data_IF_944656740128
#
_entry.id   IF_944656740128
#
_cell.length_a   1.000
_cell.length_b   1.000
_cell.length_c   1.000
_cell.angle_alpha   90.00
_cell.angle_beta   90.00
_cell.angle_gamma   90.00
#
_symmetry.space_group_name_H-M   'P 1'
#
loop_
_entity.id
_entity.type
_entity.pdbx_description
1 polymer ?
#
# COMPACT_ATOMS: atom_id res chain seq x y z
N UNK A 1 13.73 45.86 38.91
CA UNK A 1 15.04 45.62 39.27
C UNK A 1 16.00 44.41 40.14
N UNK A 2 16.28 43.39 39.87
CA UNK A 2 17.56 42.96 40.27
C UNK A 2 17.57 43.04 41.89
N UNK A 3 18.35 41.56 42.51
CA UNK A 3 18.98 40.50 42.02
C UNK A 3 18.69 39.38 43.11
N UNK A 4 18.83 38.24 43.05
CA UNK A 4 19.26 37.27 44.14
C UNK A 4 20.24 37.10 44.73
N UNK A 5 20.02 36.12 45.77
CA UNK A 5 21.37 35.95 46.49
C UNK A 5 21.04 35.24 47.71
N UNK A 6 20.91 33.59 47.88
CA UNK A 6 21.04 33.27 49.40
C UNK A 6 21.51 31.71 48.37
N UNK A 7 23.01 31.51 48.36
CA UNK A 7 23.32 30.00 48.79
C UNK A 7 23.63 29.48 50.05
N UNK A 8 23.01 28.57 50.78
CA UNK A 8 23.66 28.13 51.95
C UNK A 8 23.60 26.42 52.15
N UNK A 9 23.91 25.63 51.50
CA UNK A 9 24.33 24.11 51.76
C UNK A 9 23.92 23.74 53.08
N UNK A 10 23.06 23.01 53.99
CA UNK A 10 23.55 22.12 54.96
C UNK A 10 23.00 20.80 54.47
N UNK A 11 24.11 19.82 54.28
CA UNK A 11 23.90 18.41 54.65
C UNK A 11 23.29 17.85 56.03
N UNK A 12 22.45 16.79 55.86
CA UNK A 12 22.50 15.47 56.74
C UNK A 12 21.75 14.63 56.18
N UNK A 13 22.55 13.58 56.36
CA UNK A 13 22.67 11.85 56.28
C UNK A 13 21.35 11.30 56.70
N UNK A 14 20.55 10.33 56.30
CA UNK A 14 20.00 9.19 56.36
C UNK A 14 20.07 8.49 55.18
N UNK A 15 21.24 7.35 55.57
CA UNK A 15 20.71 5.87 55.51
C UNK A 15 19.87 5.20 55.77
N UNK A 16 19.27 4.21 54.90
CA UNK A 16 18.70 2.36 55.04
C UNK A 16 17.35 2.64 53.95
N UNK A 17 17.69 1.50 53.09
CA UNK A 17 18.78 0.13 52.94
C UNK A 17 18.22 -0.28 51.57
N UNK A 18 19.35 -1.53 50.91
CA UNK A 18 19.41 -1.63 50.09
C UNK A 18 18.34 -2.89 50.08
N UNK A 19 17.24 -3.49 49.40
CA UNK A 19 16.86 -4.83 49.34
C UNK A 19 16.53 -5.04 48.13
N UNK A 20 17.58 -5.84 47.68
CA UNK A 20 17.30 -6.23 46.09
C UNK A 20 16.15 -7.05 45.64
N UNK A 21 15.69 -6.55 44.41
CA UNK A 21 15.12 -7.17 43.49
C UNK A 21 15.65 -8.09 42.49
N UNK A 22 15.37 -9.26 42.92
CA UNK A 22 15.74 -10.71 42.06
C UNK A 22 15.08 -10.03 40.65
N UNK A 23 15.86 -10.74 39.65
CA UNK A 23 15.06 -10.68 37.95
C UNK A 23 14.30 -11.85 38.24
N UNK A 24 13.01 -12.08 37.66
CA UNK A 24 11.91 -12.36 37.67
C UNK A 24 12.20 -13.71 36.64
N UNK A 25 12.34 -14.66 37.26
CA UNK A 25 12.61 -15.91 36.04
C UNK A 25 11.77 -16.72 35.80
N UNK A 26 11.03 -16.01 34.41
CA UNK A 26 9.73 -16.24 33.59
C UNK A 26 10.43 -17.66 32.77
N UNK A 27 9.67 -18.83 33.39
CA UNK A 27 9.69 -20.12 33.26
C UNK A 27 9.68 -20.09 31.26
N UNK A 28 10.34 -20.86 30.31
CA UNK A 28 10.76 -20.91 29.12
C UNK A 28 9.55 -21.87 28.79
N UNK A 29 8.81 -21.15 27.73
CA UNK A 29 7.55 -21.44 27.12
C UNK A 29 8.38 -22.52 25.90
N UNK A 30 8.16 -23.30 25.10
CA UNK A 30 8.64 -24.25 24.60
C UNK A 30 9.02 -23.64 23.02
N UNK A 31 9.99 -24.04 22.23
CA UNK A 31 10.75 -23.42 21.00
C UNK A 31 9.47 -24.58 19.90
N UNK A 32 8.90 -23.40 19.35
CA UNK A 32 8.25 -23.80 18.01
C UNK A 32 9.15 -24.08 17.00
N UNK A 33 8.53 -25.29 16.72
CA UNK A 33 10.18 -26.03 15.67
C UNK A 33 9.85 -25.26 14.26
N UNK A 34 11.05 -25.23 13.87
CA UNK A 34 11.39 -24.67 12.46
C UNK A 34 11.35 -25.49 11.58
N UNK A 35 10.36 -25.07 10.98
CA UNK A 35 9.90 -25.85 9.51
C UNK A 35 10.97 -25.49 8.37
N UNK A 36 11.59 -25.89 8.11
CA UNK A 36 12.65 -25.86 6.64
C UNK A 36 11.22 -25.89 5.64
N UNK A 37 11.40 -25.08 5.04
CA UNK A 37 10.33 -25.38 3.44
C UNK A 37 11.22 -24.79 2.46
N UNK A 38 11.01 -25.16 0.76
CA UNK A 38 11.61 -25.15 -0.11
C UNK A 38 10.60 -24.20 -1.12
N UNK A 39 10.84 -23.84 -2.53
CA UNK A 39 11.31 -22.74 -2.48
C UNK A 39 9.64 -21.74 -2.41
N UNK A 40 9.95 -20.13 -2.68
CA UNK A 40 9.06 -19.15 -2.67
C UNK A 40 8.94 -19.07 -4.01
N UNK A 41 7.74 -19.47 -4.91
CA UNK A 41 7.32 -18.49 -6.37
C UNK A 41 6.89 -19.89 -7.00
N UNK A 42 6.04 -20.66 -7.13
CA UNK A 42 4.98 -21.36 -8.33
C UNK A 42 5.00 -20.81 -9.21
N UNK A 43 5.91 -20.50 -10.10
CA UNK A 43 5.37 -20.21 -11.59
C UNK A 43 4.66 -21.50 -12.11
N UNK A 44 3.25 -21.31 -12.04
CA UNK A 44 3.06 -22.27 -12.91
C UNK A 44 3.37 -21.63 -14.77
N UNK A 45 4.45 -22.74 -15.08
CA UNK A 45 4.67 -22.71 -16.45
C UNK A 45 3.50 -24.08 -16.65
N UNK A 46 2.50 -24.24 -16.97
CA UNK A 46 1.93 -25.35 -17.90
C UNK A 46 2.58 -25.58 -19.26
N UNK A 47 3.56 -26.16 -19.41
CA UNK A 47 3.91 -27.05 -20.55
C UNK A 47 2.79 -28.34 -20.35
N UNK A 48 1.23 -27.84 -21.11
CA UNK A 48 0.40 -29.22 -21.54
C UNK A 48 0.09 -28.50 -23.05
N UNK A 49 0.24 -29.76 -23.89
CA UNK A 49 0.13 -29.54 -25.19
C UNK A 49 -0.87 -29.05 -25.53
N UNK A 50 -0.93 -28.32 -26.81
CA UNK A 50 -1.47 -27.89 -27.40
C UNK A 50 -3.04 -28.13 -27.64
N UNK A 51 -4.29 -27.57 -27.10
CA UNK A 51 -5.43 -27.55 -27.39
C UNK A 51 -5.94 -25.84 -27.66
N UNK A 52 -6.49 -26.01 -28.81
CA UNK A 52 -6.78 -24.85 -29.13
C UNK A 52 -7.95 -24.02 -28.02
N UNK A 53 -7.82 -23.20 -27.75
CA UNK A 53 -8.74 -22.28 -27.77
C UNK A 53 -10.30 -21.69 -28.28
N UNK A 54 -11.32 -22.71 -28.11
CA UNK A 54 -12.79 -22.35 -27.86
C UNK A 54 -12.73 -21.44 -27.55
N UNK A 55 -13.52 -20.42 -28.42
CA UNK A 55 -13.91 -19.17 -27.45
C UNK A 55 -15.53 -19.55 -27.26
N UNK A 56 -15.30 -19.54 -25.90
CA UNK A 56 -16.39 -19.43 -24.99
C UNK A 56 -15.88 -18.05 -24.19
N UNK A 57 -16.91 -17.10 -24.85
CA UNK A 57 -16.32 -15.48 -24.55
C UNK A 57 -17.87 -15.90 -23.53
N UNK A 58 -16.87 -15.71 -21.75
CA UNK A 58 -17.96 -15.67 -20.49
C UNK A 58 -17.58 -14.36 -20.81
N UNK A 59 -19.44 -13.97 -21.01
CA UNK A 59 -19.70 -12.26 -20.21
C UNK A 59 -18.77 -12.11 -19.54
N UNK A 60 -18.21 -11.50 -19.43
CA UNK A 60 -17.60 -10.94 -17.80
C UNK A 60 -18.87 -9.82 -17.18
N UNK A 61 -19.24 -10.21 -16.02
CA UNK A 61 -20.09 -9.39 -15.67
C UNK A 61 -19.60 -7.78 -15.44
N UNK A 62 -20.82 -7.14 -14.88
CA UNK A 62 -20.19 -5.43 -14.75
C UNK A 62 -19.18 -5.35 -13.24
N UNK A 63 -19.03 -5.86 -12.68
CA UNK A 63 -18.38 -6.18 -11.56
C UNK A 63 -17.45 -7.18 -11.14
N UNK A 64 -17.16 -7.83 -12.48
CA UNK A 64 -15.72 -8.98 -12.62
C UNK A 64 -14.24 -7.61 -12.14
N UNK A 65 -13.99 -7.57 -11.19
CA UNK A 65 -12.99 -7.27 -10.94
C UNK A 65 -12.12 -8.31 -10.53
N UNK A 66 -10.43 -7.85 -10.91
CA UNK A 66 -9.81 -9.18 -11.12
C UNK A 66 -8.28 -8.16 -9.78
N UNK A 67 -8.39 -9.13 -8.33
CA UNK A 67 -7.35 -8.66 -7.78
C UNK A 67 -5.76 -9.25 -8.11
N UNK A 68 -5.40 -9.60 -7.63
CA UNK A 68 -3.23 -9.90 -7.79
C UNK A 68 -3.81 -11.35 -6.90
N UNK A 69 -3.36 -12.19 -7.77
CA UNK A 69 -3.51 -13.78 -7.29
C UNK A 69 -2.35 -14.35 -6.73
N UNK A 70 -1.25 -13.33 -6.32
CA UNK A 70 -0.31 -13.83 -5.69
C UNK A 70 -0.20 -14.76 -4.85
N UNK A 71 0.05 -15.89 -4.66
CA UNK A 71 0.72 -16.57 -3.55
C UNK A 71 1.32 -16.27 -2.87
N UNK A 72 1.40 -16.20 -1.20
CA UNK A 72 2.65 -15.88 -0.77
C UNK A 72 2.83 -16.80 0.15
N UNK A 73 3.92 -17.25 0.32
CA UNK A 73 4.69 -18.42 1.68
C UNK A 73 5.25 -17.22 2.91
N UNK A 74 4.45 -16.50 3.55
CA UNK A 74 5.03 -15.72 4.69
C UNK A 74 5.41 -16.48 6.03
N UNK A 75 6.28 -16.17 6.60
CA UNK A 75 6.66 -16.29 8.25
C UNK A 75 5.02 -15.43 8.70
N UNK A 76 4.06 -16.04 9.16
CA UNK A 76 2.97 -15.09 9.80
C UNK A 76 3.15 -15.09 11.38
N UNK A 77 2.76 -13.65 12.00
CA UNK A 77 2.85 -13.88 13.09
C UNK A 77 1.14 -13.18 13.80
N UNK A 78 0.92 -13.27 15.22
CA UNK A 78 -0.51 -13.01 15.74
C UNK A 78 0.10 -12.12 17.04
N UNK A 79 0.88 -11.12 16.83
CA UNK A 79 1.51 -10.02 17.40
C UNK A 79 1.99 -9.25 16.95
N UNK A 80 2.74 -8.34 17.87
CA UNK A 80 3.64 -7.08 17.63
C UNK A 80 4.92 -8.35 17.62
N UNK A 81 5.89 -7.80 16.76
CA UNK A 81 7.01 -8.80 16.20
C UNK A 81 7.86 -7.96 17.49
N UNK A 82 8.24 -8.40 18.33
CA UNK A 82 9.58 -8.29 18.84
C UNK A 82 10.21 -8.61 18.10
N UNK A 83 11.35 -7.64 17.55
CA UNK A 83 11.90 -7.77 17.00
C UNK A 83 13.70 -7.09 17.54
N UNK A 84 14.35 -7.88 18.37
CA UNK A 84 15.82 -8.13 18.57
C UNK A 84 16.56 -8.19 17.27
N UNK A 85 16.19 -7.53 16.53
CA UNK A 85 16.97 -7.41 15.23
C UNK A 85 18.56 -6.52 15.84
N UNK A 86 19.54 -6.72 15.78
CA UNK A 86 20.66 -6.69 16.12
C UNK A 86 21.11 -5.15 14.79
N UNK A 87 21.34 -3.88 15.61
CA UNK A 87 21.71 -2.92 14.38
C UNK A 87 22.51 -3.64 13.74
N UNK A 88 22.18 -3.70 12.35
CA UNK A 88 22.84 -3.97 11.12
C UNK A 88 22.97 -5.39 10.91
N UNK A 89 22.64 -6.19 10.76
CA UNK A 89 23.05 -7.84 10.41
C UNK A 89 24.10 -7.91 9.16
N UNK A 90 24.57 -8.83 9.02
CA UNK A 90 25.07 -9.13 8.00
C UNK A 90 24.52 -9.05 6.63
N UNK A 91 24.73 -9.37 5.59
CA UNK A 91 23.69 -9.44 4.43
C UNK A 91 24.38 -11.21 4.13
N UNK A 92 22.95 -12.02 3.96
CA UNK A 92 22.40 -12.82 3.58
C UNK A 92 22.75 -12.90 2.11
N UNK A 93 22.28 -12.36 1.13
CA UNK A 93 22.24 -12.26 -0.26
C UNK A 93 22.49 -11.33 -1.02
N UNK A 94 23.51 -11.18 -1.45
CA UNK A 94 23.38 -9.80 -3.02
C UNK A 94 21.72 -8.92 -3.22
N UNK A 95 22.12 -7.72 -3.36
CA UNK A 95 20.74 -7.15 -4.33
C UNK A 95 19.67 -7.91 -4.77
N UNK A 96 20.57 -8.10 -6.37
CA UNK A 96 20.08 -8.98 -7.34
C UNK A 96 19.61 -10.27 -6.93
N UNK A 97 20.47 -11.20 -5.91
CA UNK A 97 19.81 -12.65 -5.59
C UNK A 97 18.39 -12.64 -5.11
N UNK A 98 18.62 -11.43 -4.15
CA UNK A 98 17.26 -10.78 -3.02
C UNK A 98 16.20 -10.76 -3.83
N UNK A 99 16.39 -9.43 -5.14
CA UNK A 99 15.04 -9.07 -5.56
C UNK A 99 14.64 -9.92 -5.88
N UNK A 100 15.42 -11.20 -6.68
CA UNK A 100 14.75 -12.34 -7.49
C UNK A 100 13.87 -13.67 -6.41
N UNK A 101 14.26 -13.16 -5.27
CA UNK A 101 13.75 -13.76 -4.44
C UNK A 101 11.87 -13.12 -3.56
N UNK A 102 12.16 -11.78 -4.06
CA UNK A 102 10.99 -10.65 -2.94
C UNK A 102 10.13 -10.56 -4.48
N UNK A 103 8.74 -10.53 -4.04
CA UNK A 103 7.72 -10.14 -5.37
C UNK A 103 7.19 -9.30 -3.85
N UNK A 104 6.31 -8.20 -4.52
CA UNK A 104 5.17 -7.19 -4.00
C UNK A 104 4.66 -6.60 -5.42
N UNK A 105 3.28 -6.50 -5.18
CA UNK A 105 3.01 -6.07 -6.29
C UNK A 105 1.76 -4.36 -5.39
N UNK A 106 2.02 -3.57 -6.67
CA UNK A 106 1.38 -2.33 -6.55
C UNK A 106 -0.11 -1.92 -7.39
N UNK A 107 0.10 -2.70 -8.02
CA UNK A 107 -1.47 -2.76 -9.11
C UNK A 107 -2.46 -2.59 -7.96
N UNK A 108 -3.50 -1.71 -8.97
CA UNK A 108 -5.20 -1.52 -8.46
C UNK A 108 -5.55 -3.20 -8.91
N UNK A 109 -6.60 -3.13 -8.61
CA UNK A 109 -7.68 -3.96 -9.08
C UNK A 109 -7.97 -3.33 -10.27
N UNK A 110 -8.23 -4.55 -11.16
CA UNK A 110 -8.73 -4.33 -12.37
C UNK A 110 -9.89 -4.62 -12.66
N UNK A 111 -10.23 -3.50 -13.59
CA UNK A 111 -12.08 -3.25 -13.78
C UNK A 111 -12.89 -2.55 -13.01
N UNK A 112 -14.15 -2.60 -13.65
CA UNK A 112 -14.87 -1.80 -12.96
C UNK A 112 -15.21 -1.67 -11.40
N UNK A 113 -15.49 -0.81 -10.70
CA UNK A 113 -15.55 -1.23 -8.89
C UNK A 113 -16.40 0.00 -8.94
N UNK A 114 -17.64 -0.14 -8.14
CA UNK A 114 -18.59 0.75 -7.55
C UNK A 114 -19.23 0.38 -6.47
N UNK A 115 -18.97 1.12 -5.38
CA UNK A 115 -19.62 0.93 -3.93
C UNK A 115 -20.33 2.36 -3.30
N UNK A 116 -20.23 1.77 -2.17
CA UNK A 116 -20.30 2.39 -0.98
C UNK A 116 -19.03 3.08 -1.02
N UNK A 117 -18.53 4.49 -0.17
CA UNK A 117 -17.29 4.84 0.16
C UNK A 117 -17.35 5.06 1.36
N UNK A 118 -15.62 4.84 2.14
CA UNK A 118 -15.78 5.40 3.47
C UNK A 118 -14.49 5.99 3.10
N UNK A 119 -13.77 6.43 3.81
CA UNK A 119 -12.47 6.80 4.17
C UNK A 119 -12.23 7.62 5.67
N UNK A 120 -10.56 7.48 6.33
CA UNK A 120 -10.38 7.85 7.24
C UNK A 120 -9.10 7.58 7.21
N UNK A 121 -8.23 8.43 7.64
CA UNK A 121 -7.36 8.67 8.14
C UNK A 121 -6.41 9.26 9.40
N UNK A 122 -5.64 8.86 9.47
CA UNK A 122 -4.69 8.86 11.04
C UNK A 122 -3.10 8.87 10.78
N UNK A 123 -2.12 9.10 12.45
CA UNK A 123 -1.10 9.23 12.53
C UNK A 123 -1.16 8.01 13.21
N UNK A 124 0.40 7.60 12.77
CA UNK A 124 0.98 6.23 13.78
C UNK A 124 2.32 5.96 13.39
N UNK A 125 3.02 5.53 14.46
CA UNK A 125 4.36 5.35 14.66
C UNK A 125 5.24 6.55 14.08
N UNK A 126 5.61 7.08 15.17
CA UNK A 126 6.27 8.04 15.14
C UNK A 126 5.88 9.36 14.15
N UNK A 127 4.81 9.22 13.48
CA UNK A 127 4.42 10.27 12.92
C UNK A 127 4.43 10.07 10.97
N UNK A 128 4.12 8.51 10.90
CA UNK A 128 3.58 7.95 9.66
C UNK A 128 2.49 8.17 9.72
N UNK A 129 1.73 8.81 8.47
CA UNK A 129 0.51 9.27 8.37
C UNK A 129 -0.31 7.68 7.43
N UNK A 130 -1.47 7.16 7.72
CA UNK A 130 -2.39 6.38 6.89
C UNK A 130 -3.58 7.03 6.68
N UNK A 131 -3.88 6.69 5.21
CA UNK A 131 -5.24 6.47 4.98
C UNK A 131 -5.98 4.82 4.48
N UNK A 132 -6.79 4.98 5.09
CA UNK A 132 -7.83 4.15 4.68
C UNK A 132 -8.77 4.34 3.76
N UNK A 133 -9.19 3.59 2.76
CA UNK A 133 -10.40 3.27 1.85
C UNK A 133 -11.07 2.45 2.15
N UNK A 134 -12.33 2.07 2.24
CA UNK A 134 -13.30 1.47 2.08
C UNK A 134 -14.26 1.28 1.14
N UNK A 135 -14.47 0.27 0.41
CA UNK A 135 -15.90 0.13 -0.54
C UNK A 135 -16.36 -0.94 -0.37
N UNK A 136 -17.97 -0.93 0.08
CA UNK A 136 -18.74 -2.14 0.23
C UNK A 136 -19.87 -2.00 -1.03
N UNK A 137 -20.31 -2.55 -1.43
CA UNK A 137 -21.40 -3.03 -2.06
C UNK A 137 -22.95 -2.54 -1.37
N UNK A 138 -23.87 -3.02 -1.68
CA UNK A 138 -25.54 -2.18 -1.20
C UNK A 138 -25.91 -3.01 -0.04
N UNK A 139 -25.24 -4.39 -0.33
CA UNK A 139 -25.49 -5.25 1.24
C UNK A 139 -24.26 -5.26 2.31
N UNK A 140 -23.85 -3.97 2.15
CA UNK A 140 -22.20 -3.65 3.17
C UNK A 140 -21.52 -4.92 2.74
N UNK A 141 -21.45 -5.73 1.56
CA UNK A 141 -20.07 -6.69 1.98
C UNK A 141 -19.12 -5.89 1.24
N UNK A 142 -18.07 -6.12 1.81
CA UNK A 142 -16.65 -5.37 1.40
C UNK A 142 -16.34 -5.84 -0.02
N UNK A 143 -16.18 -4.69 -1.16
CA UNK A 143 -15.26 -4.69 -2.13
C UNK A 143 -14.16 -4.55 -2.45
N UNK A 144 -13.88 -3.77 -1.50
CA UNK A 144 -12.61 -3.59 -1.45
C UNK A 144 -12.18 -2.75 -0.03
N UNK A 145 -10.74 -3.08 0.28
CA UNK A 145 -9.84 -2.33 1.19
C UNK A 145 -8.39 -2.12 0.47
N UNK A 146 -8.48 -0.64 0.68
CA UNK A 146 -6.84 -0.24 -0.06
C UNK A 146 -6.47 0.92 1.24
N UNK A 147 -5.23 0.72 1.45
CA UNK A 147 -4.73 1.67 2.08
C UNK A 147 -3.21 1.87 1.67
N UNK A 148 -3.02 3.20 1.86
CA UNK A 148 -1.79 4.05 1.82
C UNK A 148 -0.41 4.49 2.85
N UNK A 149 0.58 4.59 3.19
CA UNK A 149 1.28 4.78 3.86
C UNK A 149 2.40 5.73 3.43
N UNK A 150 1.87 6.96 4.31
CA UNK A 150 3.13 8.01 3.99
C UNK A 150 4.07 8.53 5.14
N UNK A 151 5.54 8.29 4.49
CA UNK A 151 6.85 8.62 5.74
C UNK A 151 6.16 9.85 6.80
N UNK A 152 6.74 9.68 7.70
CA UNK A 152 6.78 11.09 9.09
C UNK A 152 7.45 12.02 8.17
N UNK A 153 7.14 13.63 8.31
CA UNK A 153 7.85 14.54 7.96
C UNK A 153 9.06 14.74 8.04
N UNK A 154 9.55 13.85 9.36
CA UNK A 154 11.44 13.74 10.04
C UNK A 154 11.62 12.38 9.21
N UNK A 155 11.53 11.90 8.45
CA UNK A 155 11.67 10.03 8.22
C UNK A 155 13.25 10.14 8.12
N UNK A 156 13.87 9.43 8.78
CA UNK A 156 14.95 9.60 8.92
C UNK A 156 15.87 9.42 7.71
N UNK A 157 15.27 8.95 6.83
CA UNK A 157 15.62 8.52 5.39
C UNK A 157 14.95 9.82 4.30
N UNK A 158 15.66 10.78 4.36
CA UNK A 158 15.14 12.23 3.75
C UNK A 158 14.57 11.89 2.30
N UNK A 159 14.71 11.11 1.64
CA UNK A 159 14.13 10.96 -0.04
C UNK A 159 12.69 10.45 0.50
N UNK A 160 12.56 10.20 1.49
CA UNK A 160 11.40 9.30 1.69
C UNK A 160 10.44 10.12 3.07
N UNK A 161 10.56 11.19 3.66
CA UNK A 161 9.83 12.13 4.01
C UNK A 161 8.67 12.84 3.61
N UNK A 162 7.31 11.99 4.00
CA UNK A 162 6.03 12.27 3.10
C UNK A 162 5.68 11.93 2.48
N UNK A 163 6.54 10.71 2.04
CA UNK A 163 6.65 10.01 0.68
C UNK A 163 5.64 8.95 0.74
N UNK A 164 4.53 8.77 -0.02
CA UNK A 164 3.79 7.31 -0.07
C UNK A 164 4.95 6.09 -0.22
N UNK A 165 4.80 4.94 1.06
CA UNK A 165 5.66 4.23 0.82
C UNK A 165 4.95 2.77 0.22
N UNK A 166 3.95 2.60 -0.46
CA UNK A 166 3.88 1.61 -1.39
C UNK A 166 3.89 1.96 -2.65
N UNK A 167 3.62 3.79 -3.14
CA UNK A 167 3.51 3.36 -4.34
C UNK A 167 5.20 3.92 -4.89
N UNK A 168 5.64 4.34 -4.30
CA UNK A 168 6.92 4.72 -4.66
C UNK A 168 8.35 3.42 -4.66
N UNK A 169 9.29 3.63 -4.73
CA UNK A 169 10.44 2.98 -4.81
C UNK A 169 10.78 2.54 -3.54
N UNK A 170 9.79 2.94 -2.48
CA UNK A 170 10.50 2.76 -0.71
C UNK A 170 10.84 1.07 -0.73
N UNK A 171 9.43 0.18 -1.64
CA UNK A 171 9.88 -1.10 -1.15
C UNK A 171 11.37 -1.67 -1.64
N UNK A 172 11.95 -1.14 -2.80
CA UNK A 172 12.95 -1.50 -3.11
C UNK A 172 13.98 -0.86 -2.33
N UNK A 173 13.70 0.03 -1.34
CA UNK A 173 14.93 0.55 -0.50
C UNK A 173 14.55 -0.35 0.23
N UNK A 174 13.58 -0.87 1.18
CA UNK A 174 13.05 -2.16 2.06
C UNK A 174 14.29 -3.36 1.98
N UNK A 175 13.94 -3.52 0.29
CA UNK A 175 15.03 -4.77 -0.42
C UNK A 175 16.53 -4.75 -0.01
N UNK A 176 17.05 -3.52 -0.55
CA UNK A 176 18.40 -3.02 0.07
C UNK A 176 19.01 -3.44 1.46
N UNK A 177 18.07 -3.36 2.15
CA UNK A 177 18.30 -3.63 3.97
C UNK A 177 18.55 -4.88 4.33
N UNK A 178 19.64 -5.10 5.10
CA UNK A 178 20.14 -6.21 5.58
C UNK A 178 18.95 -6.92 6.54
N UNK A 179 18.15 -6.19 6.67
CA UNK A 179 16.90 -6.57 7.96
C UNK A 179 15.64 -7.46 6.95
N UNK A 180 15.75 -7.11 5.64
CA UNK A 180 14.86 -7.46 5.16
C UNK A 180 14.97 -9.40 4.53
N UNK A 181 16.58 -9.85 4.81
CA UNK A 181 16.78 -11.07 4.06
C UNK A 181 16.72 -11.79 5.20
N UNK A 182 15.92 -12.36 6.14
CA UNK A 182 15.69 -13.39 6.94
C UNK A 182 13.61 -13.46 6.53
N UNK A 183 13.57 -11.98 6.02
CA UNK A 183 11.81 -12.21 5.92
C UNK A 183 11.03 -12.29 4.44
N UNK A 184 12.17 -11.76 3.62
CA UNK A 184 11.74 -10.83 2.26
C UNK A 184 10.62 -10.35 2.17
N UNK A 185 10.22 -9.88 3.00
CA UNK A 185 9.27 -9.13 3.07
C UNK A 185 9.30 -7.69 3.12
N UNK A 186 8.63 -7.01 2.27
CA UNK A 186 8.38 -5.07 2.39
C UNK A 186 7.03 -4.33 3.40
N UNK A 187 6.86 -3.75 3.11
CA UNK A 187 5.55 -2.59 3.85
C UNK A 187 4.73 -2.82 3.15
N UNK A 188 5.04 -3.24 1.32
CA UNK A 188 3.29 -3.53 0.58
C UNK A 188 2.92 -5.03 0.75
N UNK A 189 4.30 -5.77 1.42
CA UNK A 189 3.59 -7.23 1.69
C UNK A 189 2.40 -6.99 2.63
N UNK A 190 3.05 -6.69 3.91
CA UNK A 190 1.93 -6.69 5.10
C UNK A 190 0.69 -5.80 5.16
N UNK A 191 0.54 -4.74 3.85
CA UNK A 191 -0.38 -4.11 3.63
C UNK A 191 -1.37 -5.17 2.35
N UNK A 192 -1.15 -5.71 1.96
CA UNK A 192 -2.11 -6.29 0.73
C UNK A 192 -2.22 -7.44 1.44
N UNK A 193 -1.47 -8.32 2.29
CA UNK A 193 -1.70 -9.75 3.46
C UNK A 193 -2.85 -9.59 3.93
N UNK A 194 -2.83 -8.07 4.47
CA UNK A 194 -4.32 -7.73 5.71
C UNK A 194 -5.82 -7.32 4.88
N UNK A 195 -5.50 -6.51 4.01
CA UNK A 195 -5.98 -5.67 2.95
C UNK A 195 -7.06 -6.90 2.70
N UNK A 196 -6.27 -8.29 2.23
CA UNK A 196 -7.01 -9.55 1.41
C UNK A 196 -7.96 -10.45 2.41
N UNK A 197 -7.42 -10.25 3.77
CA UNK A 197 -8.28 -10.65 4.57
C UNK A 197 -9.31 -10.18 5.10
N UNK A 198 -9.12 -8.75 4.92
CA UNK A 198 -10.23 -8.10 5.40
C UNK A 198 -11.64 -8.12 4.32
N UNK A 199 -10.71 -8.14 2.81
CA UNK A 199 -11.75 -8.83 1.57
C UNK A 199 -12.79 -9.93 2.09
N UNK A 200 -11.99 -10.80 2.46
CA UNK A 200 -12.26 -12.36 2.37
C UNK A 200 -12.76 -12.88 3.11
N UNK A 201 -12.93 -11.83 4.61
CA UNK A 201 -12.97 -12.73 5.62
C UNK A 201 -14.68 -11.41 5.32
N UNK A 202 -14.68 -10.74 5.25
CA UNK A 202 -16.24 -9.82 5.03
C UNK A 202 -15.53 -8.70 6.26
N UNK A 203 -14.72 -8.07 6.86
CA UNK A 203 -14.69 -7.92 8.05
C UNK A 203 -13.39 -6.37 8.39
N UNK A 204 -13.38 -5.62 9.08
CA UNK A 204 -12.32 -4.73 9.06
C UNK A 204 -12.05 -4.60 10.31
N UNK A 205 -12.48 -5.24 11.60
CA UNK A 205 -11.71 -5.07 13.45
C UNK A 205 -11.64 -6.56 13.51
N UNK A 206 -10.70 -6.54 14.32
CA UNK A 206 -10.35 -7.77 15.51
C UNK A 206 -9.26 -8.19 14.97
N UNK A 207 -8.61 -9.43 15.00
CA UNK A 207 -7.44 -9.99 15.14
C UNK A 207 -6.93 -10.42 13.42
N UNK A 208 -6.04 -9.66 12.81
CA UNK A 208 -5.79 -10.17 11.70
C UNK A 208 -4.57 -10.74 11.58
N UNK A 209 -3.63 -11.36 10.94
CA UNK A 209 -2.67 -12.28 10.94
C UNK A 209 -1.84 -11.23 9.92
N UNK A 210 -0.54 -11.17 10.35
CA UNK A 210 0.65 -10.02 9.78
C UNK A 210 1.86 -11.07 9.20
N UNK A 211 2.11 -10.43 8.26
CA UNK A 211 3.81 -10.64 7.46
C UNK A 211 4.48 -10.50 8.75
N UNK A 212 5.63 -11.21 9.17
CA UNK A 212 7.00 -10.96 10.10
C UNK A 212 7.34 -10.11 8.90
N UNK A 213 7.59 -8.68 10.07
CA UNK A 213 8.97 -7.51 9.54
C UNK A 213 7.98 -6.53 9.09
N UNK A 214 6.79 -6.29 8.75
CA UNK A 214 6.01 -5.47 8.52
C UNK A 214 4.60 -5.36 9.28
N UNK A 215 4.80 -5.78 10.66
CA UNK A 215 3.87 -5.42 11.55
C UNK A 215 3.46 -4.40 12.28
N UNK A 216 4.18 -3.29 11.73
CA UNK A 216 3.46 -2.01 12.59
C UNK A 216 3.14 -1.46 12.14
N UNK A 217 3.21 -0.92 10.59
CA UNK A 217 1.96 -0.46 9.10
C UNK A 217 1.15 -1.38 9.29
N UNK A 218 1.02 -2.50 9.22
CA UNK A 218 -0.44 -2.88 9.28
C UNK A 218 -1.19 -3.26 11.25
N UNK A 219 -0.12 -2.95 11.66
CA UNK A 219 -1.49 -3.05 13.14
C UNK A 219 -1.87 -1.61 13.46
N UNK A 220 -0.67 -1.06 13.58
CA UNK A 220 -1.12 0.16 14.19
C UNK A 220 -1.24 1.73 12.97
N UNK A 221 -1.11 1.60 11.64
CA UNK A 221 -1.79 1.75 10.77
C UNK A 221 -2.96 1.89 10.21
N UNK A 222 -3.27 0.27 9.41
CA UNK A 222 -4.35 -0.10 8.84
C UNK A 222 -5.02 -0.69 9.70
N UNK A 223 -4.62 -1.85 10.38
CA UNK A 223 -6.08 -2.16 11.03
C UNK A 223 -6.52 -1.46 12.19
N UNK A 224 -5.89 -0.26 12.78
CA UNK A 224 -6.06 0.54 13.70
C UNK A 224 -7.16 1.59 13.00
N UNK A 225 -6.19 2.55 12.11
CA UNK A 225 -7.23 3.05 11.07
C UNK A 225 -8.42 2.50 10.51
N UNK A 226 -8.51 1.59 9.99
CA UNK A 226 -9.69 1.14 9.59
C UNK A 226 -10.85 0.43 10.61
N UNK A 227 -10.37 -0.23 12.23
CA UNK A 227 -11.24 -0.37 12.92
C UNK A 227 -12.29 1.46 13.58
N UNK A 228 -11.97 2.23 12.73
CA UNK A 228 -12.84 3.42 13.71
C UNK A 228 -13.64 3.40 12.79
N UNK A 229 -13.64 2.95 11.44
CA UNK A 229 -14.86 3.19 10.02
C UNK A 229 -15.59 1.96 10.58
N UNK A 230 -16.05 0.95 11.39
CA UNK A 230 -16.74 -0.26 11.73
C UNK A 230 -18.17 0.24 11.78
N UNK A 231 -18.23 0.95 12.69
CA UNK A 231 -20.01 1.22 12.84
C UNK A 231 -20.64 2.18 11.48
N UNK A 232 -19.35 2.87 10.88
CA UNK A 232 -20.09 4.19 9.63
C UNK A 232 -20.17 2.89 8.30
N UNK A 233 -19.00 1.88 8.28
CA UNK A 233 -19.50 1.08 7.13
C UNK A 233 -20.94 0.01 7.08
N UNK A 234 -21.34 -0.05 8.16
CA UNK A 234 -23.09 -0.55 8.51
C UNK A 234 -24.00 0.36 8.10
N UNK A 235 -23.25 1.73 7.59
CA UNK A 235 -24.65 2.62 7.48
C UNK A 235 -24.56 2.94 6.06
N UNK A 236 -25.79 3.23 5.46
CA UNK A 236 -25.62 3.55 3.58
C UNK A 236 -25.01 4.70 3.90
N UNK A 237 -23.37 5.02 2.64
CA UNK A 237 -22.93 6.13 2.31
C UNK A 237 -23.80 6.92 1.76
N UNK A 238 -23.51 7.94 1.80
CA UNK A 238 -24.04 9.14 0.46
C UNK A 238 -23.25 9.65 -0.68
N UNK A 239 -21.71 9.36 0.12
CA UNK A 239 -20.60 8.92 -1.19
C UNK A 239 -20.55 7.53 -1.88
N UNK A 240 -20.65 7.59 -3.16
CA UNK A 240 -20.13 6.70 -4.45
C UNK A 240 -18.76 6.70 -4.50
N UNK A 241 -18.13 5.35 -4.32
CA UNK A 241 -16.63 5.22 -5.68
C UNK A 241 -16.92 4.65 -6.78
N UNK A 242 -16.66 5.32 -7.86
CA UNK A 242 -16.40 4.86 -9.17
C UNK A 242 -15.20 4.98 -9.41
N UNK A 243 -14.54 4.00 -9.63
CA UNK A 243 -13.33 3.66 -10.29
C UNK A 243 -13.11 1.91 -11.35
N UNK A 244 -12.30 3.03 -12.22
CA UNK A 244 -12.21 1.52 -13.39
C UNK A 244 -10.52 1.67 -13.20
N UNK A 245 -10.02 0.21 -13.83
CA UNK A 245 -8.37 0.00 -14.18
C UNK A 245 -8.28 -1.16 -14.94
N UNK A 246 -7.60 -0.75 -15.72
CA UNK A 246 -6.54 -1.22 -17.34
C UNK A 246 -5.65 -1.52 -17.60
N UNK A 247 -5.39 -2.66 -17.22
CA UNK A 247 -3.66 -3.02 -18.25
C UNK A 247 -3.72 -2.84 -19.65
N UNK A 248 -3.15 -1.86 -19.63
CA UNK A 248 -3.49 -1.20 -21.36
C UNK A 248 -2.07 -2.18 -22.27
N UNK A 249 -1.37 -3.36 -21.63
CA UNK A 249 -0.87 -4.10 -22.58
C UNK A 249 0.51 -3.66 -22.67
N UNK A 250 1.06 -2.41 -22.23
CA UNK A 250 2.41 -2.19 -22.66
C UNK A 250 3.13 -2.27 -21.64
N UNK A 251 2.92 -2.81 -20.48
CA UNK A 251 2.90 -2.74 -19.19
C UNK A 251 3.08 -1.48 -18.46
N UNK A 252 1.92 -0.63 -18.97
CA UNK A 252 1.29 0.60 -18.14
C UNK A 252 -0.27 0.23 -17.41
N UNK A 253 -0.51 0.26 -16.28
CA UNK A 253 -2.61 -0.02 -15.69
C UNK A 253 -2.55 1.32 -15.51
N UNK A 254 -3.59 1.54 -15.87
CA UNK A 254 -4.44 3.15 -15.92
C UNK A 254 -5.08 3.05 -14.76
N UNK A 255 -5.07 4.19 -13.87
CA UNK A 255 -6.73 3.58 -12.89
C UNK A 255 -6.97 5.51 -12.83
N UNK A 256 -8.43 5.11 -12.72
CA UNK A 256 -9.31 6.57 -12.60
C UNK A 256 -10.15 6.38 -11.47
N UNK A 257 -10.04 7.01 -10.77
CA UNK A 257 -11.37 6.68 -9.21
C UNK A 257 -12.13 8.32 -8.75
N UNK A 258 -13.39 8.33 -8.50
CA UNK A 258 -14.06 9.09 -8.33
C UNK A 258 -14.81 8.70 -7.27
N UNK A 259 -14.88 9.79 -6.53
CA UNK A 259 -16.06 9.45 -5.31
C UNK A 259 -17.04 10.74 -5.83
N UNK A 260 -18.35 10.65 -5.56
CA UNK A 260 -19.96 11.14 -5.84
C UNK A 260 -20.54 11.40 -4.70
N UNK A 261 -20.60 12.47 -3.85
CA UNK A 261 -21.28 12.60 -3.04
C UNK A 261 -22.92 13.65 -3.15
N UNK A 262 -23.64 12.25 -3.07
CA UNK A 262 -25.35 13.61 -3.60
C UNK A 262 -25.52 13.70 -4.95
N UNK A 263 -24.70 12.93 -5.90
CA UNK A 263 -24.83 12.93 -7.61
C UNK A 263 -23.40 14.38 -7.96
N UNK A 264 -22.59 14.64 -7.17
CA UNK A 264 -21.54 15.68 -7.53
C UNK A 264 -20.32 14.97 -7.30
N UNK A 265 -19.40 15.23 -8.27
CA UNK A 265 -18.46 14.37 -8.01
C UNK A 265 -17.19 15.18 -7.02
N UNK A 266 -17.02 14.68 -6.09
CA UNK A 266 -16.28 15.33 -4.49
C UNK A 266 -14.76 15.08 -5.03
N UNK A 267 -14.23 13.98 -5.41
CA UNK A 267 -12.65 13.99 -5.82
C UNK A 267 -12.88 13.19 -7.19
N UNK A 268 -11.44 13.62 -7.75
CA UNK A 268 -11.11 12.32 -9.04
C UNK A 268 -9.37 12.17 -8.68
N UNK A 269 -9.06 11.12 -8.99
CA UNK A 269 -7.56 11.31 -8.93
C UNK A 269 -7.19 10.01 -10.02
N UNK A 270 -6.19 10.22 -10.88
CA UNK A 270 -5.89 9.70 -12.14
C UNK A 270 -4.55 9.02 -12.02
N UNK A 271 -4.05 8.17 -12.21
CA UNK A 271 -2.79 7.35 -12.31
C UNK A 271 -2.27 6.20 -13.33
N UNK A 272 -1.34 6.23 -13.42
CA UNK A 272 -0.41 5.12 -13.93
C UNK A 272 0.33 4.39 -13.57
N UNK A 273 0.56 3.21 -13.80
CA UNK A 273 1.13 2.00 -12.71
C UNK A 273 2.00 1.32 -13.51
N UNK A 274 3.32 1.38 -13.06
CA UNK A 274 3.91 0.46 -13.95
C UNK A 274 3.88 -0.93 -13.58
N UNK A 275 4.02 -1.90 -14.72
CA UNK A 275 4.17 -3.22 -14.11
C UNK A 275 5.15 -3.41 -13.31
N UNK A 276 4.60 -5.32 -12.49
CA UNK A 276 5.51 -5.62 -11.57
C UNK A 276 6.46 -6.42 -12.20
N UNK A 277 6.46 -6.49 -13.79
CA UNK A 277 7.54 -7.33 -13.99
C UNK A 277 8.39 -5.89 -14.99
N UNK A 278 9.33 -5.86 -15.16
CA UNK A 278 10.14 -5.33 -16.08
C UNK A 278 10.51 -5.42 -17.72
N UNK A 279 9.84 -6.71 -17.95
CA UNK A 279 10.05 -6.99 -19.24
C UNK A 279 8.79 -6.94 -19.48
N UNK A 280 7.53 -6.47 -18.74
CA UNK A 280 6.49 -6.68 -18.93
C UNK A 280 6.29 -4.70 -20.12
N UNK A 281 7.35 -4.03 -19.68
CA UNK A 281 6.92 -2.68 -19.95
C UNK A 281 7.63 -2.41 -21.17
N UNK A 282 7.29 -1.82 -22.12
CA UNK A 282 7.52 -1.95 -23.97
C UNK A 282 8.58 -0.82 -23.84
N UNK A 283 8.79 0.42 -22.91
CA UNK A 283 9.90 1.34 -22.93
C UNK A 283 10.54 1.16 -22.32
N UNK A 284 11.93 1.06 -22.94
CA UNK A 284 12.93 0.27 -21.88
C UNK A 284 13.46 1.36 -21.09
N UNK A 285 13.54 2.63 -21.12
CA UNK A 285 13.71 3.82 -20.28
C UNK A 285 12.69 3.98 -19.17
N UNK A 286 11.64 3.24 -19.20
CA UNK A 286 11.07 3.19 -17.88
C UNK A 286 11.06 1.73 -17.26
N UNK A 287 11.41 0.96 -17.98
CA UNK A 287 11.86 -0.40 -17.36
C UNK A 287 11.98 -0.15 -15.94
N UNK A 288 13.22 0.70 -15.21
CA UNK A 288 13.52 0.95 -14.25
C UNK A 288 12.85 1.19 -12.99
N UNK A 289 11.30 1.61 -13.57
CA UNK A 289 10.38 1.99 -12.62
C UNK A 289 8.76 1.16 -12.74
N UNK A 290 9.43 0.01 -12.64
CA UNK A 290 8.61 -1.10 -12.53
C UNK A 290 8.19 -1.33 -10.79
N UNK A 291 6.91 -1.65 -10.28
CA UNK A 291 6.59 -1.26 -9.22
C UNK A 291 6.37 -0.59 -8.29
N UNK A 292 6.32 0.63 -9.01
CA UNK A 292 5.71 2.15 -8.86
C UNK A 292 4.96 2.45 -9.46
N UNK A 293 3.81 3.65 -9.01
CA UNK A 293 3.22 4.29 -9.90
C UNK A 293 3.95 5.59 -10.18
N UNK A 294 3.19 5.98 -11.67
CA UNK A 294 3.82 7.77 -12.43
C UNK A 294 3.83 8.59 -10.87
N UNK A 295 2.87 8.84 -10.12
CA UNK A 295 2.28 10.10 -9.70
C UNK A 295 3.14 10.02 -8.70
N UNK A 296 3.32 8.25 -7.57
CA UNK A 296 3.78 8.32 -6.47
C UNK A 296 5.69 8.16 -6.70
N UNK A 297 6.00 7.69 -7.79
CA UNK A 297 7.43 7.42 -8.29
C UNK A 297 8.64 8.61 -7.62
N UNK A 298 9.07 8.46 -6.93
CA UNK A 298 10.02 9.63 -6.70
C UNK A 298 10.98 10.18 -7.70
N UNK A 299 11.69 8.83 -8.15
CA UNK A 299 12.41 8.61 -9.50
C UNK A 299 11.53 9.54 -10.97
N UNK A 300 10.56 9.15 -11.29
CA UNK A 300 9.92 9.28 -11.91
C UNK A 300 9.72 10.81 -12.13
N UNK A 301 9.28 11.22 -11.29
CA UNK A 301 8.74 13.01 -11.21
C UNK A 301 10.42 13.74 -10.97
N UNK A 302 11.22 13.29 -10.83
CA UNK A 302 12.08 13.94 -11.03
C UNK A 302 12.67 14.10 -12.04
N UNK A 303 13.44 12.72 -12.88
CA UNK A 303 13.41 12.69 -14.59
C UNK A 303 12.58 13.42 -15.26
N UNK A 304 11.22 13.49 -15.19
CA UNK A 304 10.37 14.58 -15.98
C UNK A 304 9.99 15.53 -15.77
N UNK A 305 10.38 15.74 -14.36
CA UNK A 305 10.00 17.14 -13.49
C UNK A 305 8.46 17.59 -13.40
N UNK A 306 8.19 16.54 -12.74
CA UNK A 306 6.62 16.49 -12.31
C UNK A 306 5.62 16.23 -13.60
N UNK A 307 6.20 16.11 -14.87
CA UNK A 307 5.09 16.35 -16.20
C UNK A 307 3.72 15.76 -16.15
N UNK A 308 4.36 14.04 -15.44
CA UNK A 308 2.53 13.54 -15.33
C UNK A 308 1.82 13.82 -14.11
N UNK A 309 2.14 14.37 -12.68
CA UNK A 309 1.66 15.04 -11.70
C UNK A 309 0.57 16.27 -12.44
N UNK A 310 1.91 16.98 -12.80
CA UNK A 310 1.01 18.50 -13.11
C UNK A 310 -0.27 18.06 -14.24
N UNK A 311 -0.17 17.19 -14.94
CA UNK A 311 -1.50 16.51 -16.03
C UNK A 311 -2.30 16.35 -15.09
N UNK A 312 -2.18 15.13 -14.25
CA UNK A 312 -3.17 14.47 -13.42
C UNK A 312 -3.61 15.26 -12.41
N UNK A 313 -3.00 16.30 -11.37
CA UNK A 313 -3.81 17.43 -11.34
C UNK A 313 -4.55 18.17 -11.84
N UNK A 314 -4.09 18.96 -12.54
CA UNK A 314 -4.89 19.68 -13.76
C UNK A 314 -5.91 19.18 -13.96
N UNK A 315 -5.91 17.60 -14.94
CA UNK A 315 -7.06 16.79 -14.99
C UNK A 315 -7.78 16.33 -14.22
N UNK A 316 -7.71 16.30 -13.02
CA UNK A 316 -8.48 15.71 -12.07
C UNK A 316 -8.95 16.52 -11.11
N UNK A 317 -8.64 17.89 -11.11
CA UNK A 317 -9.26 19.12 -10.84
C UNK A 317 -10.30 19.77 -11.73
N UNK A 318 -9.73 19.29 -13.13
CA UNK A 318 -11.15 20.46 -13.92
C UNK A 318 -12.43 19.08 -13.87
N UNK A 319 -11.85 18.07 -13.50
CA UNK A 319 -13.07 16.86 -13.28
C UNK A 319 -13.90 17.29 -12.25
N UNK A 320 -13.38 18.12 -11.54
CA UNK A 320 -14.36 18.45 -10.19
C UNK A 320 -14.93 19.47 -10.24
N UNK A 321 -13.92 20.30 -11.41
CA UNK A 321 -14.43 22.06 -10.72
C UNK A 321 -15.70 21.65 -12.33
N UNK A 322 -15.60 21.10 -13.15
CA UNK A 322 -16.09 21.21 -14.25
C UNK A 322 -17.55 19.86 -14.16
N UNK A 323 -17.46 19.33 -13.48
CA UNK A 323 -18.29 18.01 -13.20
C UNK A 323 -18.81 17.12 -14.42
N UNK A 324 -17.42 17.18 -15.18
CA UNK A 324 -17.78 15.83 -16.36
C UNK A 324 -16.05 15.16 -16.87
N UNK A 325 -16.35 14.18 -16.79
CA UNK A 325 -14.93 13.66 -17.61
C UNK A 325 -14.59 13.64 -19.12
N UNK A 326 -15.09 14.20 -19.53
CA UNK A 326 -15.74 14.12 -21.23
C UNK A 326 -14.68 15.71 -21.73
N UNK A 327 -13.51 15.97 -21.80
CA UNK A 327 -12.60 17.31 -22.07
C UNK A 327 -12.58 16.90 -23.79
N UNK A 328 -13.25 17.71 -24.94
CA UNK A 328 -13.05 18.14 -26.01
C UNK A 328 -12.26 18.86 -26.46
N UNK A 329 -11.22 18.78 -27.71
CA UNK A 329 -10.58 20.26 -27.90
C UNK A 329 -9.55 20.86 -26.73
N UNK A 330 -9.32 19.81 -25.40
CA UNK A 330 -8.89 20.41 -24.41
C UNK A 330 -7.07 20.42 -24.46
N UNK A 331 -6.36 21.39 -23.35
CA UNK A 331 -5.30 21.27 -23.56
C UNK A 331 -4.69 20.16 -22.87
N UNK A 332 -5.23 19.00 -22.17
CA UNK A 332 -5.01 17.89 -21.78
C UNK A 332 -4.39 16.89 -23.26
N UNK A 333 -5.34 17.03 -24.33
CA UNK A 333 -5.05 16.58 -25.38
C UNK A 333 -3.80 16.35 -26.01
N UNK A 334 -2.81 17.39 -25.46
CA UNK A 334 -1.37 17.42 -25.38
C UNK A 334 -0.66 16.39 -24.99
N UNK A 335 -0.96 16.11 -23.22
CA UNK A 335 -0.20 15.34 -22.77
C UNK A 335 -0.61 13.54 -23.60
N UNK A 336 0.73 12.81 -23.06
CA UNK A 336 0.45 11.41 -23.87
C UNK A 336 -0.81 10.16 -23.12
N UNK A 337 -0.46 10.99 -21.92
CA UNK A 337 -1.21 10.43 -20.90
C UNK A 337 -2.61 10.73 -21.04
N UNK A 338 -2.97 11.10 -21.55
CA UNK A 338 -4.39 11.81 -21.95
C UNK A 338 -5.47 10.89 -22.90
N UNK A 339 -4.60 10.43 -23.80
CA UNK A 339 -5.02 8.74 -24.93
C UNK A 339 -5.57 7.92 -24.22
N UNK A 340 -4.66 7.34 -22.96
CA UNK A 340 -4.62 6.74 -21.58
C UNK A 340 -5.71 6.80 -20.55
N UNK A 341 -6.21 7.80 -20.57
CA UNK A 341 -7.31 8.31 -19.39
C UNK A 341 -8.52 8.34 -20.37
N UNK A 342 -8.46 8.77 -21.40
CA UNK A 342 -9.71 8.75 -22.32
C UNK A 342 -10.21 7.23 -22.59
N UNK A 343 -9.41 6.20 -22.87
CA UNK A 343 -9.74 4.92 -22.42
C UNK A 343 -10.70 4.05 -21.40
N UNK A 344 -10.05 4.43 -20.18
CA UNK A 344 -10.68 4.35 -18.57
C UNK A 344 -11.89 4.54 -18.54
N UNK A 345 -12.18 6.22 -19.36
CA UNK A 345 -13.34 7.10 -19.22
C UNK A 345 -14.34 6.16 -20.03
N UNK A 346 -14.38 5.81 -21.02
CA UNK A 346 -14.92 5.01 -21.72
C UNK A 346 -16.11 3.89 -21.17
N UNK A 347 -15.55 2.95 -19.78
CA UNK A 347 -16.29 2.39 -18.71
C UNK A 347 -16.79 2.50 -17.47
N UNK A 348 -17.06 3.90 -17.79
CA UNK A 348 -17.83 4.95 -16.30
C UNK A 348 -18.69 5.08 -17.25
N UNK A 349 -19.79 4.45 -16.55
CA UNK A 349 -21.44 5.04 -16.94
C UNK A 349 -21.55 7.05 -16.96
N UNK A 350 -22.40 7.85 -17.62
CA UNK A 350 -21.94 8.89 -17.65
C UNK A 350 -23.36 9.79 -16.98
#
# INVERSE_FOLDING_TARGET
MKKSYLFAVFILCSIIGLSACKPDQRIETEASSTSVRPPLVNESSSESEAVLPSEETKNAGINDLSFEDTSYNYDVVTGATQTTFGSNPKPLYTYEEKLKKMFWSNQPPLGLMEGNYFANDGYFDVGNKGIVEIITDDTQKIINVEFNEYGAENYYASKYAGANKRLSDYAFFQAQNPRTDTTLVTVVNGITFVEKQMREENRITGNFETVKGSSTTAREGLMAIAAELAEEIKQPSKTKYIGYAEDFGNGLIGRIQLTVTDGTIDSARYDEYFADQPEKIVADHLKKYYRQSKYFSLEYHEETKDDFIAFSDHLTKAIVDQQTLVFENSEFTKHPSFASYQKLIEHIER
#
